data_IF_445113430244
#
_entry.id   IF_445113430244
#
_cell.length_a   1.000
_cell.length_b   1.000
_cell.length_c   1.000
_cell.angle_alpha   90.00
_cell.angle_beta   90.00
_cell.angle_gamma   90.00
#
_symmetry.space_group_name_H-M   'P 1'
#
loop_
_entity.id
_entity.type
_entity.pdbx_description
1 polymer ?
#
# COMPACT_ATOMS: atom_id res chain seq x y z
N UNK A 1 7.40 17.07 -1.68
CA UNK A 1 6.36 18.13 -2.00
C UNK A 1 5.13 17.25 -1.72
N UNK A 2 5.15 16.10 -2.43
CA UNK A 2 3.58 15.33 -2.84
C UNK A 2 3.08 14.97 -1.21
N UNK A 3 3.73 14.47 -0.53
CA UNK A 3 3.30 14.21 1.00
C UNK A 3 2.68 15.35 2.07
N UNK A 4 3.64 16.44 1.71
CA UNK A 4 2.67 17.80 2.26
C UNK A 4 2.10 18.78 1.86
N UNK A 5 1.64 18.01 0.50
CA UNK A 5 0.42 18.56 -0.03
C UNK A 5 -0.66 17.37 0.52
N UNK A 6 -0.29 16.17 0.10
CA UNK A 6 -1.22 15.36 1.12
C UNK A 6 -2.10 15.07 2.28
N UNK A 7 -0.92 15.75 3.19
CA UNK A 7 -1.00 16.55 4.52
C UNK A 7 -2.15 17.13 4.79
N UNK A 8 -1.72 18.39 3.84
CA UNK A 8 -2.65 19.88 3.89
C UNK A 8 -4.40 18.92 3.72
N UNK A 9 -4.62 18.51 2.20
CA UNK A 9 -5.78 18.22 1.87
C UNK A 9 -6.09 17.20 2.94
N UNK A 10 -5.76 16.34 3.51
CA UNK A 10 -6.14 15.23 4.69
C UNK A 10 -6.97 16.04 5.83
N UNK A 11 -5.84 17.12 6.04
CA UNK A 11 -6.11 17.64 7.11
C UNK A 11 -7.54 18.71 7.43
N UNK A 12 -7.69 19.55 6.16
CA UNK A 12 -8.81 19.66 5.43
C UNK A 12 -10.14 19.36 5.82
N UNK A 13 -9.93 17.60 4.80
CA UNK A 13 -10.81 16.84 4.99
C UNK A 13 -11.22 16.54 6.61
N UNK A 14 -10.67 16.18 7.42
CA UNK A 14 -10.74 15.51 8.86
C UNK A 14 -11.33 16.85 9.72
N UNK A 15 -10.98 18.26 9.34
CA UNK A 15 -11.57 19.52 9.83
C UNK A 15 -12.94 19.17 9.27
N UNK A 16 -13.61 18.61 8.36
CA UNK A 16 -15.29 18.77 7.84
C UNK A 16 -15.63 17.66 8.05
N UNK A 17 -15.24 16.49 9.08
CA UNK A 17 -15.38 15.23 9.39
C UNK A 17 -15.22 14.05 8.65
N UNK A 18 -14.34 13.78 7.73
CA UNK A 18 -13.78 12.85 7.19
C UNK A 18 -14.78 12.39 5.84
N UNK A 19 -14.48 11.44 5.63
CA UNK A 19 -15.05 10.63 4.79
C UNK A 19 -16.02 9.67 5.21
N UNK A 20 -17.39 8.99 4.83
CA UNK A 20 -18.55 8.25 4.64
C UNK A 20 -17.88 7.10 5.11
N UNK A 21 -18.12 6.25 5.79
CA UNK A 21 -18.02 5.04 6.74
C UNK A 21 -18.83 3.93 5.43
N UNK A 22 -18.52 3.11 4.54
CA UNK A 22 -19.34 2.29 3.84
C UNK A 22 -19.60 1.23 4.83
N UNK A 23 -20.96 0.79 5.04
CA UNK A 23 -21.20 -0.36 5.67
C UNK A 23 -21.26 -1.74 5.46
N UNK A 24 -20.52 -2.58 6.13
CA UNK A 24 -20.37 -3.85 5.66
C UNK A 24 -21.50 -4.69 5.32
N UNK A 25 -21.48 -5.87 4.48
CA UNK A 25 -22.34 -6.07 3.46
C UNK A 25 -22.35 -7.17 2.37
N UNK A 26 -22.56 -7.69 1.82
CA UNK A 26 -22.19 -8.53 0.33
C UNK A 26 -21.50 -7.93 -0.50
N UNK A 27 -20.20 -8.14 -1.15
CA UNK A 27 -19.28 -7.93 -2.41
C UNK A 27 -20.07 -7.00 -3.21
N UNK A 28 -19.38 -5.66 -3.50
CA UNK A 28 -19.83 -4.83 -4.50
C UNK A 28 -18.98 -5.38 -5.26
N UNK A 29 -19.74 -5.21 -6.97
CA UNK A 29 -18.89 -5.65 -7.81
C UNK A 29 -19.87 -5.04 -8.75
N UNK A 30 -18.89 -4.68 -10.11
CA UNK A 30 -19.75 -4.19 -11.54
C UNK A 30 -20.83 -4.94 -11.65
N UNK A 31 -22.38 -3.94 -11.62
CA UNK A 31 -23.38 -4.71 -12.22
C UNK A 31 -23.75 -4.45 -10.40
N UNK A 32 -23.88 -4.33 -9.44
CA UNK A 32 -24.23 -4.65 -7.97
C UNK A 32 -25.50 -2.80 -8.22
N UNK A 33 -26.30 -3.17 -7.16
CA UNK A 33 -27.67 -2.40 -7.61
C UNK A 33 -27.62 -2.65 -5.64
N UNK A 34 -27.23 -1.58 -4.97
CA UNK A 34 -27.10 -1.21 -3.60
C UNK A 34 -26.60 -0.24 -3.35
N UNK A 35 -27.23 -0.02 -2.06
CA UNK A 35 -27.57 1.99 -1.66
C UNK A 35 -25.85 2.09 -0.85
N UNK A 36 -25.34 1.40 -0.36
CA UNK A 36 -23.90 1.19 -0.13
C UNK A 36 -22.73 2.24 -1.06
N UNK A 37 -23.44 1.75 -2.54
CA UNK A 37 -22.60 2.11 -3.89
C UNK A 37 -22.44 3.67 -3.77
N UNK A 38 -23.90 4.15 -3.42
CA UNK A 38 -23.74 5.93 -3.21
C UNK A 38 -22.57 6.45 -1.92
N UNK A 39 -22.60 5.70 -0.81
CA UNK A 39 -21.39 6.00 0.16
C UNK A 39 -19.86 5.50 -0.58
N UNK A 40 -19.55 4.82 -1.22
CA UNK A 40 -18.32 4.44 -2.17
C UNK A 40 -18.11 5.34 -2.72
N UNK A 41 -18.88 5.74 -3.63
CA UNK A 41 -19.17 6.41 -4.82
C UNK A 41 -18.43 7.95 -4.06
N UNK A 42 -18.91 8.60 -3.01
CA UNK A 42 -18.65 9.77 -2.37
C UNK A 42 -16.99 9.47 -1.39
N UNK A 43 -16.70 8.56 -0.84
CA UNK A 43 -15.51 8.11 -0.23
C UNK A 43 -14.58 8.03 -1.71
N UNK A 44 -15.08 7.34 -2.95
CA UNK A 44 -14.00 7.30 -3.77
C UNK A 44 -13.77 9.07 -4.35
N UNK A 45 -14.88 9.37 -4.38
CA UNK A 45 -14.22 11.14 -4.96
C UNK A 45 -13.63 11.85 -3.41
N UNK A 46 -13.57 11.56 -2.41
CA UNK A 46 -12.94 12.53 -1.27
C UNK A 46 -11.52 11.85 -1.57
N UNK A 47 -11.55 11.02 -1.88
CA UNK A 47 -10.16 10.05 -2.44
C UNK A 47 -9.21 10.57 -3.67
N UNK A 48 -9.94 11.26 -4.62
CA UNK A 48 -9.46 11.71 -5.94
C UNK A 48 -9.51 10.79 -6.66
N UNK A 49 -9.98 9.59 -6.71
CA UNK A 49 -10.23 8.11 -7.24
C UNK A 49 -11.49 8.55 -8.15
N UNK A 50 -12.29 8.30 -7.73
CA UNK A 50 -13.21 8.81 -8.61
C UNK A 50 -13.41 10.29 -8.77
N UNK A 51 -13.53 10.66 -9.91
CA UNK A 51 -13.84 11.88 -10.83
C UNK A 51 -15.83 12.53 -10.13
N UNK A 52 -15.77 13.45 -9.93
CA UNK A 52 -16.94 14.10 -9.15
C UNK A 52 -18.12 13.67 -10.42
N UNK A 53 -18.98 12.60 -9.67
CA UNK A 53 -20.40 11.85 -10.53
C UNK A 53 -21.68 12.80 -9.60
N UNK A 54 -22.31 13.61 -10.68
CA UNK A 54 -23.65 14.16 -10.25
C UNK A 54 -24.91 12.81 -10.62
N UNK A 55 -24.54 11.80 -11.18
CA UNK A 55 -24.96 11.01 -11.66
C UNK A 55 -26.43 10.65 -11.63
N UNK A 56 -27.36 10.29 -12.37
CA UNK A 56 -28.59 9.56 -11.51
C UNK A 56 -28.79 7.79 -10.92
N UNK A 57 -27.29 7.70 -11.14
CA UNK A 57 -27.30 6.15 -11.25
C UNK A 57 -26.82 5.79 -9.52
N UNK A 58 -26.69 6.73 -8.57
CA UNK A 58 -26.10 6.53 -7.36
C UNK A 58 -25.90 5.69 -6.87
N UNK A 59 -27.06 4.40 -6.67
CA UNK A 59 -27.47 3.35 -6.58
C UNK A 59 -26.49 2.04 -7.33
N UNK A 60 -26.29 2.07 -8.52
CA UNK A 60 -25.29 1.30 -9.66
C UNK A 60 -23.61 1.69 -9.40
N UNK A 61 -22.98 -0.12 -8.83
CA UNK A 61 -21.71 -0.16 -9.85
C UNK A 61 -21.42 -0.41 -10.86
N UNK A 62 -21.15 0.53 -11.27
CA UNK A 62 -21.09 0.71 -13.16
C UNK A 62 -19.80 0.79 -13.09
N UNK A 63 -19.20 0.99 -14.68
CA UNK A 63 -17.90 0.41 -14.86
C UNK A 63 -16.64 1.81 -14.41
N UNK A 64 -17.38 2.75 -14.17
CA UNK A 64 -16.69 4.36 -13.65
C UNK A 64 -16.14 4.15 -12.33
N UNK A 65 -17.18 3.05 -11.07
CA UNK A 65 -16.82 2.86 -10.05
C UNK A 65 -15.68 1.63 -10.05
N UNK A 66 -15.86 0.56 -11.21
CA UNK A 66 -15.53 0.35 -10.88
C UNK A 66 -13.93 0.26 -10.91
N UNK A 67 -13.55 1.23 -12.14
CA UNK A 67 -12.34 1.58 -12.50
C UNK A 67 -11.66 2.51 -11.08
N UNK A 68 -12.41 3.35 -10.71
CA UNK A 68 -12.01 4.15 -9.67
C UNK A 68 -11.61 2.88 -8.01
N UNK A 69 -12.38 1.49 -7.89
CA UNK A 69 -11.82 0.97 -7.10
C UNK A 69 -10.97 0.37 -7.44
N UNK A 70 -10.55 -0.23 -8.71
CA UNK A 70 -9.18 -0.31 -9.12
C UNK A 70 -8.20 0.10 -8.91
N UNK A 71 -8.02 1.36 -8.96
CA UNK A 71 -7.21 3.05 -8.88
C UNK A 71 -7.00 2.63 -6.98
N UNK A 72 -7.75 2.21 -6.69
CA UNK A 72 -8.01 2.74 -4.96
C UNK A 72 -7.00 1.59 -4.54
N UNK A 73 -7.40 0.49 -5.09
CA UNK A 73 -6.45 -0.80 -5.17
C UNK A 73 -5.27 -0.89 -5.18
N UNK A 74 -5.14 -0.48 -6.18
CA UNK A 74 -3.21 0.10 -6.73
C UNK A 74 -2.43 0.51 -5.87
N UNK A 75 -3.15 1.98 -5.73
CA UNK A 75 -2.56 2.66 -4.39
C UNK A 75 -2.25 2.06 -2.96
N UNK A 76 -3.10 1.13 -2.81
CA UNK A 76 -3.26 0.48 -1.39
C UNK A 76 -2.78 -0.62 -1.17
N UNK A 77 -1.51 -1.34 -2.24
CA UNK A 77 -0.80 -2.32 -2.46
C UNK A 77 -2.28 -3.67 -2.20
N UNK A 78 -3.71 -3.30 -2.68
CA UNK A 78 -4.62 -4.44 -2.96
C UNK A 78 -4.19 -4.97 -3.91
N UNK A 79 -5.32 -6.29 -4.38
CA UNK A 79 -5.34 -6.94 -5.62
C UNK A 79 -6.13 -5.90 -6.26
N UNK A 80 -6.25 -5.58 -7.46
CA UNK A 80 -6.61 -4.76 -8.57
C UNK A 80 -7.61 -5.36 -9.15
N UNK A 81 -8.69 -6.28 -8.46
CA UNK A 81 -9.51 -6.91 -9.05
C UNK A 81 -11.11 -6.15 -9.53
N UNK A 82 -10.78 -5.12 -9.18
CA UNK A 82 -11.65 -3.66 -8.80
C UNK A 82 -13.04 -4.71 -8.14
N UNK A 83 -13.46 -4.93 -7.20
CA UNK A 83 -14.34 -5.58 -6.18
C UNK A 83 -13.94 -4.95 -5.04
N UNK A 84 -15.35 -5.05 -4.40
CA UNK A 84 -15.24 -4.51 -2.63
C UNK A 84 -15.29 -5.41 -1.94
N UNK A 85 -14.89 -6.30 -1.95
CA UNK A 85 -14.17 -7.37 -0.71
C UNK A 85 -14.46 -6.87 0.57
N UNK A 86 -13.77 -7.66 1.52
CA UNK A 86 -13.51 -7.55 2.65
C UNK A 86 -12.50 -6.44 3.17
N UNK A 87 -11.31 -6.89 2.32
CA UNK A 87 -10.11 -5.93 2.47
C UNK A 87 -9.75 -4.83 2.25
N UNK A 88 -10.70 -4.50 0.60
CA UNK A 88 -10.72 -3.42 -0.02
C UNK A 88 -11.81 -2.56 0.97
N UNK A 89 -12.50 -3.30 1.40
CA UNK A 89 -13.52 -2.42 2.56
C UNK A 89 -12.93 -2.16 3.62
N UNK A 90 -12.29 -2.99 4.33
CA UNK A 90 -11.12 -2.36 5.62
C UNK A 90 -10.58 -1.09 5.06
N UNK A 91 -9.77 -1.11 3.76
CA UNK A 91 -9.06 0.07 3.55
C UNK A 91 -9.86 1.22 3.38
N UNK A 92 -11.05 1.33 2.26
CA UNK A 92 -11.60 2.00 2.21
C UNK A 92 -12.00 2.77 3.74
N UNK A 93 -12.36 2.01 5.01
CA UNK A 93 -13.08 2.89 6.26
C UNK A 93 -11.82 2.90 6.86
N UNK A 94 -10.57 2.85 6.60
CA UNK A 94 -9.49 3.65 7.58
C UNK A 94 -9.81 5.03 7.85
N UNK A 95 -10.24 5.74 8.90
CA UNK A 95 -10.10 6.98 9.12
C UNK A 95 -9.44 7.86 8.44
N UNK A 96 -9.67 9.46 8.15
CA UNK A 96 -8.76 10.20 7.94
C UNK A 96 -7.63 10.40 8.42
N UNK A 97 -8.04 10.38 9.82
CA UNK A 97 -6.75 10.97 10.88
C UNK A 97 -6.06 9.87 11.18
N UNK A 98 -5.96 8.45 11.02
CA UNK A 98 -4.97 7.34 10.74
C UNK A 98 -4.47 7.40 9.48
N UNK A 99 -4.98 7.92 8.53
CA UNK A 99 -4.05 8.05 7.64
C UNK A 99 -3.31 9.56 7.65
N UNK A 100 -4.00 10.52 8.57
CA UNK A 100 -2.71 11.89 8.47
C UNK A 100 -1.45 11.12 9.43
N UNK A 101 -2.10 10.48 10.35
CA UNK A 101 -0.74 9.54 11.31
C UNK A 101 -0.06 8.93 10.26
N UNK A 102 -0.25 8.21 9.60
CA UNK A 102 0.60 7.41 8.23
C UNK A 102 1.22 8.00 7.75
N UNK A 103 0.78 9.16 7.35
CA UNK A 103 2.03 10.08 6.57
C UNK A 103 2.52 10.89 7.02
N UNK A 104 2.28 11.49 8.10
CA UNK A 104 3.56 11.74 9.36
C UNK A 104 4.56 11.01 10.05
N UNK A 105 3.85 9.60 10.08
CA UNK A 105 5.03 8.68 10.26
C UNK A 105 5.99 8.63 8.99
N UNK A 106 5.58 8.60 7.77
CA UNK A 106 6.58 7.85 6.66
C UNK A 106 6.82 9.32 6.39
N UNK A 107 6.43 10.29 6.40
CA UNK A 107 7.82 11.79 6.60
C UNK A 107 8.69 12.20 7.22
N UNK A 108 8.72 11.22 8.55
CA UNK A 108 9.58 11.40 9.58
C UNK A 108 10.75 10.27 8.95
N UNK A 109 9.84 8.93 8.54
CA UNK A 109 11.34 7.95 8.23
C UNK A 109 11.91 8.69 6.91
N UNK A 110 10.87 9.39 5.82
CA UNK A 110 12.00 10.04 4.81
C UNK A 110 13.09 11.20 5.49
N UNK A 111 12.93 11.24 6.34
CA UNK A 111 13.91 12.01 7.27
C UNK A 111 15.17 11.41 7.64
N UNK A 112 15.14 10.39 8.01
CA UNK A 112 16.40 9.34 8.43
C UNK A 112 16.74 8.70 7.68
N UNK A 113 16.83 8.55 6.20
CA UNK A 113 17.13 8.41 4.87
C UNK A 113 18.58 9.28 4.31
N UNK A 114 19.89 9.02 4.21
CA UNK A 114 20.73 9.78 3.34
C UNK A 114 20.48 11.01 2.80
N UNK A 115 20.36 11.84 3.15
CA UNK A 115 19.63 12.94 1.71
C UNK A 115 20.70 12.64 0.44
N UNK A 116 21.47 12.23 -0.01
CA UNK A 116 22.31 11.82 -1.02
C UNK A 116 21.99 10.91 -1.27
N UNK A 117 21.99 10.03 -2.14
CA UNK A 117 22.13 7.90 -2.45
C UNK A 117 22.72 7.60 -3.53
N UNK A 118 23.29 8.84 -3.86
CA UNK A 118 24.16 8.79 -5.44
C UNK A 118 23.82 8.44 -6.24
N UNK A 119 24.43 8.67 -7.43
CA UNK A 119 23.53 8.41 -8.91
C UNK A 119 23.42 6.71 -9.16
N UNK A 120 23.75 6.20 -8.76
CA UNK A 120 22.99 4.31 -8.44
C UNK A 120 23.01 3.97 -6.99
N UNK A 121 21.83 3.44 -7.25
CA UNK A 121 21.25 2.84 -5.88
C UNK A 121 20.50 1.51 -6.12
N UNK A 122 19.78 1.09 -4.96
CA UNK A 122 19.07 0.37 -4.67
C UNK A 122 18.17 0.54 -3.30
N UNK A 123 17.03 0.99 -3.90
CA UNK A 123 15.56 0.77 -3.16
C UNK A 123 14.86 0.01 -2.72
N UNK A 124 15.35 -0.76 -1.28
CA UNK A 124 13.97 -1.51 -0.82
C UNK A 124 12.95 -0.81 -0.37
N UNK A 125 11.74 -0.72 -0.72
CA UNK A 125 10.36 -0.68 -0.18
C UNK A 125 9.71 -1.78 0.32
N UNK A 126 10.11 -1.96 1.80
CA UNK A 126 9.61 -3.36 2.29
C UNK A 126 7.96 -3.12 2.65
N UNK A 127 7.43 -1.96 2.55
CA UNK A 127 5.89 -2.03 3.06
C UNK A 127 5.28 -2.34 1.59
N UNK A 128 5.77 -1.90 -0.08
CA UNK A 128 5.23 -2.08 -0.72
C UNK A 128 5.77 -3.24 -1.27
N UNK A 129 6.86 -3.90 -1.20
CA UNK A 129 7.26 -5.54 -1.43
C UNK A 129 8.01 -5.26 -2.74
N UNK A 130 8.70 -4.23 -2.71
CA UNK A 130 9.25 -3.58 -4.25
C UNK A 130 10.63 -2.97 -3.74
N UNK A 131 11.59 -3.75 -4.98
CA UNK A 131 12.69 -3.59 -5.20
C UNK A 131 12.70 -2.17 -6.16
N UNK A 132 13.81 -1.32 -6.09
CA UNK A 132 14.03 -0.43 -7.20
C UNK A 132 15.53 -0.67 -7.53
N UNK A 133 16.05 -0.35 -8.49
CA UNK A 133 17.30 0.09 -9.06
C UNK A 133 17.37 1.42 -9.53
N UNK A 134 17.59 2.35 -8.95
CA UNK A 134 18.21 3.56 -9.39
C UNK A 134 19.32 4.01 -10.08
N UNK A 135 19.32 4.60 -11.36
CA UNK A 135 20.52 5.60 -12.25
C UNK A 135 20.33 6.76 -12.46
N UNK A 136 21.25 7.54 -12.33
CA UNK A 136 21.01 9.22 -12.50
C UNK A 136 19.52 9.69 -12.34
N UNK A 137 19.09 8.96 -11.33
CA UNK A 137 17.38 9.08 -10.80
C UNK A 137 16.50 9.09 -11.42
N UNK A 138 16.99 8.07 -12.61
CA UNK A 138 15.60 6.99 -13.12
C UNK A 138 15.40 6.05 -13.02
N UNK A 139 14.45 4.83 -12.64
CA UNK A 139 14.27 3.95 -12.62
C UNK A 139 14.42 2.82 -13.14
N UNK A 140 15.43 2.45 -13.32
CA UNK A 140 16.27 1.57 -14.65
C UNK A 140 15.93 -0.48 -14.03
N UNK A 141 15.26 -0.70 -12.80
CA UNK A 141 14.65 -2.06 -12.47
C UNK A 141 14.04 -1.17 -11.66
N UNK A 142 12.92 -2.65 -11.51
CA UNK A 142 11.55 -2.82 -10.61
C UNK A 142 11.81 -4.35 -10.39
N UNK A 143 11.57 -5.06 -9.21
CA UNK A 143 10.82 -6.19 -8.74
C UNK A 143 10.28 -6.46 -7.79
N UNK A 144 9.50 -7.53 -7.40
CA UNK A 144 8.76 -7.46 -6.37
C UNK A 144 9.82 -8.62 -5.47
N UNK A 145 9.51 -8.26 -3.90
CA UNK A 145 10.89 -8.51 -3.36
C UNK A 145 9.57 -9.59 -1.84
N UNK A 146 10.35 -10.40 -1.48
CA UNK A 146 10.00 -11.39 -0.37
C UNK A 146 10.39 -10.77 0.96
N UNK A 147 9.77 -10.02 2.11
CA UNK A 147 10.04 -9.66 3.01
C UNK A 147 9.86 -10.24 4.28
N UNK A 148 10.09 -10.64 5.60
CA UNK A 148 9.89 -11.10 6.26
C UNK A 148 8.92 -11.16 7.26
N UNK A 149 8.29 -11.98 8.02
CA UNK A 149 7.11 -11.87 8.50
C UNK A 149 6.82 -11.06 9.98
N UNK A 150 5.94 -10.43 10.83
CA UNK A 150 5.78 -9.78 11.94
C UNK A 150 6.84 -10.30 13.04
N UNK A 151 7.11 -11.37 13.07
CA UNK A 151 7.96 -12.30 14.16
C UNK A 151 9.46 -12.30 13.87
N UNK A 152 9.47 -12.07 12.48
CA UNK A 152 11.01 -12.32 11.45
C UNK A 152 11.27 -11.19 10.47
N UNK A 153 11.09 -10.06 11.03
CA UNK A 153 11.03 -8.84 9.86
C UNK A 153 11.96 -8.55 9.56
N UNK A 154 12.62 -8.35 8.64
CA UNK A 154 13.56 -7.76 7.59
C UNK A 154 13.67 -6.75 8.37
N UNK A 155 14.93 -6.43 8.52
CA UNK A 155 15.53 -4.65 9.49
C UNK A 155 15.87 -3.71 8.41
N UNK A 156 15.24 -2.88 8.45
CA UNK A 156 15.93 -1.82 7.74
C UNK A 156 17.46 -1.33 8.21
N UNK A 157 18.05 -0.99 7.03
CA UNK A 157 19.39 -0.81 6.75
C UNK A 157 19.73 -0.02 5.36
N UNK A 158 20.79 1.23 5.59
CA UNK A 158 21.53 1.58 4.84
C UNK A 158 23.25 0.68 4.46
N UNK A 159 23.50 0.54 3.71
CA UNK A 159 25.14 -0.04 2.86
C UNK A 159 25.21 -0.06 1.61
N UNK A 160 26.50 -0.18 1.28
CA UNK A 160 27.23 -0.25 0.27
C UNK A 160 27.57 -1.53 -0.21
N UNK A 161 26.96 -1.96 -1.66
CA UNK A 161 27.39 -3.26 -2.22
C UNK A 161 28.88 -3.44 -2.47
N UNK A 162 28.96 -3.65 -2.04
CA UNK A 162 30.68 -4.24 -2.32
C UNK A 162 31.35 -5.66 -3.31
N UNK A 163 30.46 -6.50 -3.39
CA UNK A 163 30.31 -7.43 -4.59
C UNK A 163 29.01 -8.38 -4.60
N UNK A 164 28.76 -9.04 -5.56
CA UNK A 164 27.90 -10.15 -6.03
C UNK A 164 28.65 -11.64 -5.77
N UNK A 165 27.92 -12.22 -5.18
CA UNK A 165 27.89 -13.64 -5.09
C UNK A 165 27.22 -14.44 -5.57
N UNK A 166 27.33 -15.60 -6.77
CA UNK A 166 26.42 -16.42 -7.13
C UNK A 166 26.29 -17.54 -6.56
N UNK A 167 25.09 -18.66 -6.72
CA UNK A 167 24.89 -19.27 -6.25
C UNK A 167 25.80 -19.49 -4.30
N UNK A 168 25.27 -18.62 -3.66
CA UNK A 168 26.09 -18.75 -2.07
C UNK A 168 25.22 -19.67 -1.05
N UNK A 169 26.21 -20.04 -0.77
CA UNK A 169 25.56 -21.28 0.40
C UNK A 169 24.56 -20.39 1.25
N UNK A 170 23.92 -20.98 2.12
CA UNK A 170 23.05 -20.80 2.72
C UNK A 170 23.18 -21.01 4.09
N UNK A 171 23.73 -20.31 4.99
CA UNK A 171 24.47 -20.14 6.21
C UNK A 171 23.15 -20.12 6.86
N UNK A 172 22.30 -21.18 7.47
CA UNK A 172 21.46 -20.67 8.23
C UNK A 172 21.16 -20.74 9.37
N UNK A 173 20.50 -19.35 9.90
CA UNK A 173 21.28 -19.18 11.27
C UNK A 173 20.80 -20.09 12.78
N UNK A 174 21.32 -20.01 13.80
CA UNK A 174 21.03 -21.52 14.62
C UNK A 174 19.65 -21.39 15.15
N UNK A 175 18.63 -20.39 15.09
CA UNK A 175 17.76 -20.49 15.21
C UNK A 175 16.53 -21.06 14.65
N UNK A 176 16.58 -20.69 13.35
CA UNK A 176 15.93 -21.18 12.09
C UNK A 176 16.43 -22.21 12.05
N UNK A 177 17.40 -23.17 12.52
CA UNK A 177 17.66 -24.57 12.16
C UNK A 177 17.27 -25.33 13.44
N UNK A 178 17.43 -24.85 14.43
CA UNK A 178 16.69 -25.22 16.04
C UNK A 178 14.55 -25.77 15.42
N UNK A 179 14.19 -24.52 15.34
CA UNK A 179 12.94 -23.97 15.43
C UNK A 179 11.85 -24.35 14.09
N UNK A 180 12.87 -24.42 13.08
CA UNK A 180 11.83 -24.82 12.07
C UNK A 180 12.11 -26.11 10.55
N UNK A 181 13.24 -26.08 11.27
CA UNK A 181 14.18 -27.20 10.20
C UNK A 181 14.18 -28.67 11.07
N UNK A 182 14.93 -28.36 11.70
CA UNK A 182 14.75 -29.79 13.19
C UNK A 182 13.74 -30.41 13.11
N UNK A 183 12.54 -29.83 13.51
CA UNK A 183 10.96 -30.73 13.78
C UNK A 183 10.56 -31.16 12.82
N UNK A 184 11.29 -30.80 11.82
CA UNK A 184 10.18 -31.32 10.04
C UNK A 184 11.42 -32.45 9.45
N UNK A 185 12.74 -32.57 10.09
CA UNK A 185 13.42 -33.84 9.84
C UNK A 185 13.24 -34.90 10.57
N UNK A 186 12.54 -34.54 11.86
CA UNK A 186 12.34 -35.74 12.68
C UNK A 186 10.59 -35.87 12.91
N UNK A 187 10.30 -35.44 11.72
CA UNK A 187 8.72 -36.46 11.50
C UNK A 187 8.58 -36.75 10.19
#
# INVERSE_FOLDING_TARGET
>A
LRLKELLRDYRTLDSIGGWPVVPPGEVLERGSLDQRVQLLRHRLVLSSDLANDDSATAFHFDASVEAAVRKFQARHGLEEDGIVGSKTLAALNVPVSERIQQILVNMERWRWMPGELGDRYLLVNMAGFELQAVEGGEVVMDMRVIIGRPYRSTPAFAGEMSYLEFNPYWNVPHKLAILDLLPKQQA
#
